data_IF_036724883408
#
_entry.id   IF_036724883408
#
_cell.length_a   1.000
_cell.length_b   1.000
_cell.length_c   1.000
_cell.angle_alpha   90.00
_cell.angle_beta   90.00
_cell.angle_gamma   90.00
#
_symmetry.space_group_name_H-M   'P 1'
#
loop_
_entity.id
_entity.type
_entity.pdbx_description
1 polymer ?
#
# COMPACT_ATOMS: atom_id res chain seq x y z
N UNK A 1 6.39 5.23 26.39
CA UNK A 1 6.54 5.41 25.22
C UNK A 1 6.15 4.44 24.55
N UNK A 2 4.74 3.59 23.68
CA UNK A 2 4.73 3.01 23.28
C UNK A 2 5.10 3.11 21.81
N UNK A 3 6.52 2.07 21.01
CA UNK A 3 7.35 1.91 20.30
C UNK A 3 6.42 1.35 19.33
N UNK A 4 5.62 1.73 18.74
CA UNK A 4 4.78 1.20 17.68
C UNK A 4 5.72 -0.15 16.85
N UNK A 5 6.43 -0.79 16.23
CA UNK A 5 6.83 -1.74 15.98
C UNK A 5 6.08 -1.53 14.68
N UNK A 6 7.26 -1.32 13.23
CA UNK A 6 6.58 -1.05 12.37
C UNK A 6 6.82 -2.44 11.65
N UNK A 7 5.28 -2.55 11.17
CA UNK A 7 4.82 -4.02 10.39
C UNK A 7 5.40 -4.44 9.19
N UNK A 8 5.58 -3.02 8.49
CA UNK A 8 6.68 -2.75 7.34
C UNK A 8 7.70 -3.78 7.21
N UNK A 9 7.59 -4.88 5.70
CA UNK A 9 8.40 -6.09 5.53
C UNK A 9 9.60 -5.44 4.79
N UNK A 10 10.73 -5.52 5.19
CA UNK A 10 11.53 -5.14 4.27
C UNK A 10 12.65 -6.46 3.65
N UNK A 11 12.84 -5.96 2.54
CA UNK A 11 13.59 -7.66 1.99
C UNK A 11 14.26 -7.27 1.04
N UNK A 12 15.60 -7.79 0.56
CA UNK A 12 16.74 -7.37 -0.19
C UNK A 12 16.54 -8.21 -1.67
N UNK A 13 16.41 -8.95 -1.63
CA UNK A 13 16.02 -10.08 -2.49
C UNK A 13 14.30 -9.14 -3.94
N UNK A 14 13.75 -7.99 -2.95
CA UNK A 14 12.53 -7.93 -3.74
C UNK A 14 11.57 -8.35 -2.93
N UNK A 15 10.21 -8.34 -3.97
CA UNK A 15 8.65 -8.96 -3.07
C UNK A 15 8.21 -9.87 -4.33
N UNK A 16 7.65 -10.53 -4.10
CA UNK A 16 6.64 -11.54 -4.79
C UNK A 16 5.34 -11.73 -3.97
N UNK A 17 3.96 -11.84 -4.87
CA UNK A 17 2.80 -12.86 -4.82
C UNK A 17 3.18 -13.83 -4.11
N UNK A 18 2.14 -14.65 -3.37
CA UNK A 18 2.31 -16.20 -3.09
C UNK A 18 2.26 -17.27 -4.61
N UNK A 19 1.47 -16.45 -5.80
CA UNK A 19 1.41 -17.94 -6.91
C UNK A 19 1.58 -15.99 -8.25
N UNK A 20 1.31 -16.60 -8.90
CA UNK A 20 1.03 -15.77 -10.54
C UNK A 20 -0.40 -16.27 -10.88
N UNK A 21 -0.53 -14.70 -11.57
CA UNK A 21 -2.16 -14.81 -11.80
C UNK A 21 -1.98 -14.09 -13.27
N UNK A 22 -3.13 -14.87 -14.03
CA UNK A 22 -2.96 -14.21 -15.75
C UNK A 22 -3.37 -12.93 -15.40
N UNK A 23 -2.89 -11.95 -16.35
CA UNK A 23 -2.73 -10.34 -16.50
C UNK A 23 -4.50 -10.23 -16.14
N UNK A 24 -4.84 -9.50 -15.80
CA UNK A 24 -5.84 -8.86 -15.26
C UNK A 24 -7.24 -9.50 -14.86
N UNK A 25 -6.40 -10.92 -14.01
CA UNK A 25 -7.37 -11.65 -13.11
C UNK A 25 -6.80 -11.38 -11.84
N UNK A 26 -8.45 -11.32 -10.84
CA UNK A 26 -8.16 -11.39 -9.36
C UNK A 26 -7.70 -12.77 -8.61
N UNK A 27 -6.89 -12.54 -7.59
CA UNK A 27 -7.38 -14.21 -6.99
C UNK A 27 -8.62 -14.39 -6.83
N UNK A 28 -8.90 -15.77 -6.84
CA UNK A 28 -10.47 -16.33 -6.07
C UNK A 28 -10.45 -16.19 -4.74
N UNK A 29 -10.60 -15.52 -3.98
CA UNK A 29 -10.80 -15.72 -2.58
C UNK A 29 -12.05 -16.76 -2.23
N UNK A 30 -11.89 -18.11 -1.78
CA UNK A 30 -13.07 -18.80 -1.27
C UNK A 30 -13.33 -18.48 0.04
N UNK A 31 -12.19 -18.02 1.21
CA UNK A 31 -12.67 -17.73 2.47
C UNK A 31 -11.68 -16.55 2.90
N UNK A 32 -12.22 -15.56 3.55
CA UNK A 32 -11.68 -14.46 4.44
C UNK A 32 -11.02 -14.37 5.92
N UNK A 33 -10.01 -14.10 6.16
CA UNK A 33 -10.16 -14.03 7.16
C UNK A 33 -11.01 -13.40 8.56
N UNK A 34 -11.51 -14.11 9.75
CA UNK A 34 -11.74 -13.20 10.43
C UNK A 34 -13.14 -14.22 10.91
N UNK A 35 -14.81 -13.89 11.36
CA UNK A 35 -15.44 -14.43 11.59
C UNK A 35 -16.34 -14.41 10.14
N UNK A 36 -17.16 -16.00 10.35
CA UNK A 36 -17.82 -16.61 8.93
C UNK A 36 -18.67 -17.40 9.77
N UNK A 37 -19.60 -17.65 8.38
CA UNK A 37 -21.05 -18.14 8.24
C UNK A 37 -20.70 -19.54 7.42
N UNK A 38 -21.04 -20.55 8.19
CA UNK A 38 -20.74 -22.08 7.20
C UNK A 38 -22.13 -22.18 6.61
N UNK A 39 -21.82 -22.23 5.51
CA UNK A 39 -23.51 -22.26 4.58
C UNK A 39 -24.30 -23.10 4.63
N UNK A 40 -23.66 -24.26 4.95
CA UNK A 40 -24.96 -25.19 5.02
C UNK A 40 -25.73 -25.19 6.67
N UNK A 41 -24.89 -25.77 7.61
CA UNK A 41 -25.16 -25.60 9.17
C UNK A 41 -25.57 -24.16 9.54
N UNK A 42 -25.47 -22.69 9.16
CA UNK A 42 -25.22 -21.78 9.66
C UNK A 42 -24.39 -21.73 11.17
N UNK A 43 -23.73 -22.27 11.05
CA UNK A 43 -22.76 -21.95 12.33
C UNK A 43 -21.65 -21.13 12.24
N UNK A 44 -21.41 -19.78 13.10
CA UNK A 44 -20.57 -19.06 13.37
C UNK A 44 -19.13 -20.20 14.01
N UNK A 45 -18.18 -19.55 12.27
CA UNK A 45 -16.64 -19.85 12.96
C UNK A 45 -15.92 -18.96 12.95
N UNK A 46 -14.37 -18.68 13.32
CA UNK A 46 -13.37 -17.76 12.92
C UNK A 46 -12.41 -18.84 12.20
N UNK A 47 -12.24 -17.88 10.72
CA UNK A 47 -11.25 -18.66 10.05
C UNK A 47 -9.74 -17.82 10.30
N UNK A 48 -8.99 -18.31 10.41
CA UNK A 48 -7.77 -17.80 10.97
C UNK A 48 -6.58 -17.87 10.00
N UNK A 49 -7.25 -17.70 8.76
CA UNK A 49 -6.41 -17.24 7.11
C UNK A 49 -6.85 -16.82 6.50
N UNK A 50 -6.84 -16.93 4.70
CA UNK A 50 -7.02 -16.71 3.84
C UNK A 50 -7.37 -17.61 2.59
N UNK A 51 -8.29 -18.40 2.65
CA UNK A 51 -8.29 -19.50 0.99
C UNK A 51 -8.29 -18.59 -0.02
N UNK A 52 -7.78 -18.99 -1.29
CA UNK A 52 -7.60 -19.08 -2.50
C UNK A 52 -7.99 -20.20 -3.21
N UNK A 53 -8.63 -20.34 -4.10
CA UNK A 53 -8.50 -21.49 -5.41
C UNK A 53 -7.46 -20.88 -6.36
N UNK A 54 -6.96 -22.12 -6.25
CA UNK A 54 -5.73 -22.24 -8.01
C UNK A 54 -5.94 -23.61 -8.41
N UNK A 55 -5.15 -23.50 -9.60
CA UNK A 55 -5.48 -24.57 -10.26
C UNK A 55 -3.92 -25.88 -9.20
N UNK A 56 -4.38 -27.10 -9.50
CA UNK A 56 -3.23 -27.82 -9.14
C UNK A 56 -2.20 -27.86 -9.34
N UNK A 57 -1.52 -28.18 -9.22
CA UNK A 57 0.14 -27.51 -9.30
C UNK A 57 0.62 -26.55 -9.35
N UNK A 58 -0.27 -25.25 -9.24
CA UNK A 58 -0.02 -23.79 -9.14
C UNK A 58 1.62 -23.51 -8.54
N UNK A 59 2.17 -23.00 -8.55
CA UNK A 59 3.66 -22.68 -8.02
C UNK A 59 3.05 -21.82 -6.74
N UNK A 60 3.57 -22.48 -5.67
CA UNK A 60 4.04 -21.40 -4.55
C UNK A 60 5.30 -20.78 -4.53
N UNK A 61 5.62 -19.35 -4.37
CA UNK A 61 6.52 -18.43 -4.82
C UNK A 61 6.75 -17.98 -3.14
N UNK A 62 7.99 -18.04 -2.68
CA UNK A 62 8.64 -16.78 -1.59
C UNK A 62 8.09 -15.32 -2.16
N UNK A 63 7.79 -14.95 -1.02
CA UNK A 63 7.11 -13.64 -1.34
C UNK A 63 8.05 -12.86 -0.95
N UNK A 64 9.08 -12.81 -0.12
CA UNK A 64 10.50 -12.09 0.17
C UNK A 64 11.67 -13.14 0.71
N UNK A 65 12.54 -12.19 0.67
CA UNK A 65 14.07 -12.75 1.30
C UNK A 65 13.38 -13.39 2.81
N UNK A 66 13.69 -14.91 2.36
CA UNK A 66 13.26 -15.74 4.05
C UNK A 66 14.17 -16.98 4.58
N UNK A 67 13.67 -17.70 5.51
CA UNK A 67 14.08 -19.29 5.86
C UNK A 67 13.10 -19.92 6.21
N UNK A 68 13.18 -20.72 5.79
CA UNK A 68 12.40 -22.23 5.23
C UNK A 68 12.28 -22.14 7.39
N UNK A 69 11.09 -22.30 7.81
CA UNK A 69 11.39 -22.70 9.28
C UNK A 69 10.27 -23.74 9.96
N UNK A 70 9.76 -24.78 8.87
CA UNK A 70 8.72 -25.26 9.02
C UNK A 70 8.43 -26.64 8.05
N UNK A 71 8.25 -27.49 8.32
CA UNK A 71 7.82 -28.15 7.22
C UNK A 71 7.49 -29.69 7.83
N UNK A 72 6.06 -29.62 8.10
CA UNK A 72 4.88 -30.61 8.52
C UNK A 72 3.78 -31.24 7.35
N UNK A 73 3.96 -32.59 7.45
CA UNK A 73 3.13 -33.10 6.81
C UNK A 73 1.84 -33.77 7.79
N UNK A 74 0.28 -33.43 6.79
CA UNK A 74 -0.24 -33.94 7.35
C UNK A 74 -1.37 -34.45 6.25
N UNK A 75 -2.29 -35.60 6.85
CA UNK A 75 -2.87 -36.77 6.04
C UNK A 75 -4.06 -36.12 5.52
N UNK A 76 -4.54 -35.06 6.38
CA UNK A 76 -5.92 -34.27 5.31
C UNK A 76 -5.47 -32.68 4.41
N UNK A 77 -4.36 -31.67 5.02
CA UNK A 77 -4.47 -30.88 4.76
C UNK A 77 -2.57 -30.82 3.76
N UNK A 78 -2.08 -32.04 3.57
CA UNK A 78 -0.78 -31.84 2.46
C UNK A 78 0.42 -31.40 3.16
N UNK A 79 1.20 -30.56 2.28
CA UNK A 79 2.29 -30.72 3.20
C UNK A 79 1.82 -29.01 3.84
N UNK A 80 2.52 -28.55 4.85
CA UNK A 80 2.17 -27.58 5.64
C UNK A 80 3.86 -26.55 5.59
N UNK A 81 4.45 -25.72 4.69
CA UNK A 81 4.91 -25.18 4.71
C UNK A 81 4.92 -23.76 5.30
N UNK A 82 6.12 -23.93 6.80
CA UNK A 82 6.43 -22.22 7.47
C UNK A 82 7.73 -21.49 6.56
N UNK A 83 7.11 -20.48 6.26
CA UNK A 83 8.76 -19.33 6.05
C UNK A 83 8.58 -18.15 7.06
N UNK A 84 9.71 -18.03 7.49
CA UNK A 84 9.69 -16.80 8.32
C UNK A 84 10.68 -15.43 7.13
N UNK A 85 10.20 -14.47 7.48
CA UNK A 85 10.59 -13.35 6.75
C UNK A 85 10.80 -12.40 8.14
N UNK A 86 12.17 -12.47 8.07
CA UNK A 86 12.54 -10.97 9.45
C UNK A 86 12.83 -9.67 8.27
N UNK A 87 12.27 -9.01 8.99
CA UNK A 87 12.40 -7.20 8.84
C UNK A 87 13.71 -7.04 9.36
N UNK A 88 14.68 -6.61 8.60
CA UNK A 88 15.68 -6.08 9.04
C UNK A 88 15.62 -4.70 9.10
N UNK A 89 15.19 -3.84 10.12
CA UNK A 89 14.92 -2.71 10.12
C UNK A 89 14.85 -1.66 11.77
N UNK A 90 15.40 -2.75 12.41
CA UNK A 90 15.51 -1.67 14.10
C UNK A 90 16.21 -2.79 14.86
N UNK A 91 16.76 -2.72 16.11
CA UNK A 91 17.13 -3.61 17.63
C UNK A 91 16.87 -4.65 18.15
N UNK A 92 15.30 -4.68 17.22
CA UNK A 92 14.34 -5.93 17.44
C UNK A 92 14.25 -6.92 16.37
N UNK A 93 14.92 -8.17 16.60
CA UNK A 93 14.24 -8.97 15.38
C UNK A 93 12.82 -9.05 15.18
N UNK A 94 12.62 -8.28 14.36
CA UNK A 94 10.71 -8.51 14.52
C UNK A 94 11.01 -9.42 12.94
N UNK A 95 9.53 -10.02 12.85
CA UNK A 95 9.42 -10.79 11.52
C UNK A 95 8.34 -11.29 11.12
N UNK A 96 8.08 -11.67 10.05
CA UNK A 96 6.87 -12.14 10.08
C UNK A 96 6.95 -14.41 9.75
N UNK A 97 5.88 -14.83 10.07
CA UNK A 97 6.02 -16.11 9.92
C UNK A 97 4.55 -16.61 9.50
N UNK A 98 5.05 -16.76 8.02
CA UNK A 98 3.62 -17.19 7.13
C UNK A 98 3.89 -18.68 7.12
N UNK A 99 2.72 -19.37 7.20
CA UNK A 99 1.88 -20.66 7.12
C UNK A 99 1.59 -21.32 5.61
N UNK A 100 1.48 -21.81 5.06
CA UNK A 100 0.77 -22.59 4.04
C UNK A 100 0.16 -23.45 3.83
N UNK A 101 -0.28 -24.15 3.66
CA UNK A 101 -1.33 -25.33 3.70
C UNK A 101 -2.02 -25.28 2.72
N UNK A 102 -2.24 -27.21 2.27
CA UNK A 102 -3.15 -27.50 1.19
C UNK A 102 -1.66 -27.93 0.05
N UNK A 103 -0.76 -27.96 0.30
CA UNK A 103 0.70 -28.34 -0.54
C UNK A 103 0.94 -29.63 -0.73
N UNK A 104 0.82 -29.93 -2.28
CA UNK A 104 1.05 -30.90 -3.16
C UNK A 104 2.44 -31.71 -2.92
N UNK A 105 3.26 -30.81 -3.18
CA UNK A 105 4.86 -30.91 -3.07
C UNK A 105 5.88 -29.96 -2.74
N UNK A 106 6.56 -29.81 -1.81
CA UNK A 106 7.72 -29.29 -1.20
C UNK A 106 9.33 -29.47 -2.53
N UNK A 107 9.68 -28.16 -2.39
CA UNK A 107 10.79 -28.62 -3.56
C UNK A 107 11.75 -27.77 -2.65
N UNK A 108 11.70 -27.25 -1.41
CA UNK A 108 12.57 -26.54 -0.22
C UNK A 108 12.27 -27.73 0.89
N UNK A 109 13.83 -27.56 1.72
CA UNK A 109 14.00 -28.18 3.21
C UNK A 109 13.95 -27.43 4.18
N UNK A 110 13.60 -27.92 5.19
CA UNK A 110 14.19 -26.75 6.88
C UNK A 110 15.52 -26.27 7.03
N UNK A 111 15.33 -25.23 7.00
CA UNK A 111 16.37 -24.23 7.41
C UNK A 111 17.16 -23.86 5.91
N UNK A 112 16.48 -23.71 4.62
CA UNK A 112 16.76 -23.59 3.62
C UNK A 112 16.32 -22.18 3.09
N UNK A 113 17.37 -21.10 2.74
CA UNK A 113 16.98 -19.80 2.63
C UNK A 113 16.58 -19.89 1.20
N UNK A 114 15.39 -19.01 1.32
CA UNK A 114 14.78 -18.77 0.26
C UNK A 114 14.92 -17.24 -0.24
N UNK A 115 14.31 -16.43 -1.80
CA UNK A 115 14.65 -14.93 -2.18
C UNK A 115 13.07 -15.44 -2.87
N UNK A 116 12.56 -13.64 -2.67
CA UNK A 116 11.58 -13.41 -3.34
C UNK A 116 11.69 -14.18 -4.99
N UNK A 117 10.18 -14.61 -5.30
CA UNK A 117 10.42 -15.07 -6.65
C UNK A 117 11.05 -16.66 -6.69
N UNK A 118 11.32 -17.44 -5.85
CA UNK A 118 11.92 -18.83 -5.75
C UNK A 118 10.23 -19.57 -5.72
N UNK A 119 10.28 -20.36 -6.65
CA UNK A 119 9.55 -21.45 -6.25
C UNK A 119 9.44 -22.38 -5.31
N UNK A 120 9.02 -22.45 -4.22
CA UNK A 120 9.18 -23.09 -2.78
C UNK A 120 8.18 -24.17 -2.73
N UNK A 121 7.33 -24.56 -3.27
CA UNK A 121 6.27 -25.74 -3.48
C UNK A 121 5.42 -26.03 -4.67
N UNK A 122 4.44 -26.71 -4.10
CA UNK A 122 3.36 -26.83 -5.54
C UNK A 122 2.08 -26.94 -4.99
N UNK A 123 0.83 -26.14 -4.45
CA UNK A 123 -0.23 -26.16 -4.17
C UNK A 123 -1.09 -27.43 -4.58
N UNK A 124 -1.93 -27.41 -4.30
CA UNK A 124 -3.02 -28.14 -4.30
C UNK A 124 -4.25 -27.40 -4.86
N UNK A 125 -5.49 -28.19 -5.43
CA UNK A 125 -6.72 -26.97 -5.99
C UNK A 125 -7.24 -25.37 -4.60
N UNK A 126 -6.33 -25.59 -3.59
CA UNK A 126 -6.53 -24.37 -2.85
C UNK A 126 -5.32 -23.95 -2.19
N UNK A 127 -4.92 -23.35 -1.75
CA UNK A 127 -4.08 -22.25 -0.93
C UNK A 127 -4.29 -21.64 0.44
N UNK A 128 -4.41 -21.97 1.16
CA UNK A 128 -4.17 -21.95 2.97
C UNK A 128 -3.42 -20.57 3.61
N UNK A 129 -3.19 -19.31 3.44
CA UNK A 129 -2.22 -18.99 4.25
C UNK A 129 -2.74 -18.24 5.81
N UNK A 130 -1.74 -18.56 6.52
CA UNK A 130 -1.68 -17.79 8.12
C UNK A 130 -0.74 -16.99 8.07
N UNK A 131 -0.56 -15.85 8.84
CA UNK A 131 -0.33 -14.92 8.95
C UNK A 131 0.13 -15.02 11.00
N UNK A 132 1.52 -15.05 11.28
CA UNK A 132 1.96 -14.01 12.51
C UNK A 132 3.34 -13.08 12.31
N UNK A 133 2.87 -11.89 12.94
CA UNK A 133 3.96 -11.24 13.40
C UNK A 133 4.41 -10.98 14.79
N UNK A 134 5.49 -11.72 14.78
CA UNK A 134 6.80 -11.22 16.17
C UNK A 134 5.59 -12.41 17.56
N UNK A 135 5.19 -13.89 16.55
CA UNK A 135 4.28 -15.08 17.69
C UNK A 135 3.00 -14.61 17.64
N UNK A 136 2.40 -13.46 16.80
CA UNK A 136 0.92 -12.82 17.22
C UNK A 136 0.02 -13.04 15.67
N UNK A 137 -1.14 -13.91 15.90
CA UNK A 137 -1.47 -14.11 14.68
C UNK A 137 -2.12 -12.82 14.47
N UNK A 138 -1.88 -12.41 12.72
CA UNK A 138 -2.59 -10.99 12.36
C UNK A 138 -3.28 -11.42 11.17
N UNK A 139 -4.28 -10.38 10.93
CA UNK A 139 -4.98 -10.58 9.67
C UNK A 139 -4.05 -10.95 8.01
N UNK A 140 -4.26 -11.80 7.54
CA UNK A 140 -3.39 -12.27 6.58
C UNK A 140 -3.87 -11.53 5.28
N UNK A 141 -5.33 -11.06 5.15
CA UNK A 141 -5.30 -10.17 4.13
C UNK A 141 -4.75 -8.47 4.03
N UNK A 142 -4.43 -7.70 5.22
CA UNK A 142 -3.63 -6.82 5.45
C UNK A 142 -2.09 -7.14 5.18
N UNK A 143 -1.58 -8.16 5.47
CA UNK A 143 -0.29 -8.92 5.17
C UNK A 143 -0.06 -9.08 3.59
N UNK A 144 -0.87 -9.77 2.96
CA UNK A 144 -1.31 -9.70 1.30
C UNK A 144 -1.19 -8.36 0.43
N UNK A 145 -1.80 -7.63 1.17
CA UNK A 145 -2.21 -6.60 0.33
C UNK A 145 -0.62 -5.48 0.54
N UNK A 146 -0.09 -5.42 2.04
CA UNK A 146 0.64 -4.79 1.85
C UNK A 146 2.32 -5.37 1.19
N UNK A 147 2.31 -6.67 1.10
CA UNK A 147 3.31 -7.63 0.06
C UNK A 147 3.22 -7.31 -1.51
N UNK A 148 1.60 -7.37 -1.91
CA UNK A 148 0.82 -6.36 -3.38
C UNK A 148 1.41 -4.68 -3.23
N UNK A 149 1.92 -4.01 -2.38
CA UNK A 149 1.34 -2.52 -2.31
C UNK A 149 3.39 -2.19 -2.83
N UNK A 150 4.33 -3.80 -1.97
CA UNK A 150 5.96 -3.83 -2.07
C UNK A 150 6.14 -4.29 -3.23
N UNK A 151 5.67 -5.05 -4.16
CA UNK A 151 5.78 -5.76 -5.79
C UNK A 151 5.28 -4.56 -6.49
N UNK A 152 4.68 -3.86 -6.64
CA UNK A 152 4.27 -2.44 -7.15
C UNK A 152 5.44 -1.63 -7.03
N UNK A 153 5.38 -0.75 -5.63
CA UNK A 153 6.69 -0.12 -5.45
C UNK A 153 8.17 -0.39 -5.85
N UNK A 154 8.51 -2.03 -6.00
CA UNK A 154 9.80 -2.63 -6.76
C UNK A 154 9.55 -2.51 -7.96
N UNK A 155 8.71 -2.90 -8.35
CA UNK A 155 8.03 -3.16 -9.76
C UNK A 155 8.59 -1.52 -10.42
N UNK A 156 7.89 -0.16 -10.15
CA UNK A 156 8.11 1.06 -9.86
C UNK A 156 9.44 1.11 -9.93
N UNK A 157 10.43 0.97 -8.84
CA UNK A 157 12.00 1.27 -8.74
C UNK A 157 12.93 0.14 -9.82
N UNK A 158 12.19 -0.45 -10.32
CA UNK A 158 13.38 -1.61 -11.38
C UNK A 158 13.47 -0.73 -12.50
N UNK A 159 11.67 -0.61 -12.82
CA UNK A 159 11.32 0.36 -14.06
C UNK A 159 11.67 1.81 -14.58
N UNK A 160 12.72 2.27 -13.46
CA UNK A 160 13.02 3.64 -13.89
C UNK A 160 13.94 3.88 -14.90
N UNK A 161 14.12 2.82 -16.10
CA UNK A 161 14.79 3.40 -17.16
C UNK A 161 13.54 3.31 -18.29
N UNK A 162 13.08 2.79 -18.28
CA UNK A 162 11.31 3.08 -19.59
C UNK A 162 10.44 3.11 -19.43
N UNK A 163 9.68 3.64 -18.12
CA UNK A 163 8.13 3.47 -18.30
C UNK A 163 7.66 4.69 -18.17
N UNK A 164 6.97 4.96 -19.30
CA UNK A 164 6.08 6.66 -19.06
C UNK A 164 4.72 6.59 -17.70
N UNK A 165 4.80 5.82 -17.03
CA UNK A 165 4.06 5.88 -15.97
C UNK A 165 5.04 6.46 -14.48
N UNK A 166 6.10 6.62 -14.84
CA UNK A 166 6.67 7.27 -14.38
C UNK A 166 6.91 8.54 -14.30
N UNK A 167 6.55 8.73 -15.75
CA UNK A 167 6.64 10.31 -16.53
C UNK A 167 6.03 11.20 -15.64
N UNK A 168 5.06 10.88 -14.59
CA UNK A 168 4.44 12.16 -13.67
C UNK A 168 5.28 12.29 -12.63
N UNK A 169 6.12 11.08 -12.23
CA UNK A 169 6.87 11.59 -11.05
C UNK A 169 8.19 12.16 -11.27
N UNK A 170 8.18 12.15 -12.69
CA UNK A 170 9.51 12.46 -13.28
C UNK A 170 8.99 14.15 -13.65
N UNK A 171 8.06 14.20 -14.11
CA UNK A 171 7.82 15.70 -13.94
C UNK A 171 8.04 16.62 -12.96
N UNK A 172 8.74 18.10 -13.91
CA UNK A 172 9.17 19.23 -13.27
C UNK A 172 7.87 19.71 -12.49
N UNK A 173 7.34 19.15 -11.16
CA UNK A 173 6.26 19.87 -10.95
C UNK A 173 6.53 20.90 -9.86
N UNK A 174 6.29 22.76 -10.22
CA UNK A 174 6.85 23.00 -9.60
C UNK A 174 5.07 24.03 -8.75
N UNK A 175 5.29 24.21 -7.59
CA UNK A 175 4.56 25.03 -6.31
C UNK A 175 5.12 26.16 -5.98
N UNK A 176 3.96 27.23 -5.53
CA UNK A 176 4.84 28.35 -5.15
C UNK A 176 5.16 28.18 -3.78
N UNK A 177 5.28 26.73 -3.46
CA UNK A 177 5.93 26.66 -2.02
C UNK A 177 7.38 25.65 -1.75
N UNK A 178 7.85 26.14 -2.90
CA UNK A 178 8.72 24.89 -3.30
C UNK A 178 10.22 25.23 -2.28
N UNK A 179 10.44 26.76 -2.21
CA UNK A 179 11.12 26.85 -1.22
C UNK A 179 10.93 26.87 0.53
N UNK A 180 9.53 26.07 0.51
CA UNK A 180 9.59 25.65 1.66
C UNK A 180 9.36 24.17 2.21
N UNK A 181 9.30 23.16 1.03
CA UNK A 181 9.15 21.91 0.50
C UNK A 181 9.13 21.21 1.81
N UNK A 182 10.13 21.36 2.54
CA UNK A 182 10.93 20.52 3.51
C UNK A 182 9.97 20.65 5.02
N UNK A 183 9.91 22.01 5.14
CA UNK A 183 8.51 22.40 6.08
C UNK A 183 7.50 21.76 5.88
N UNK A 184 6.75 21.75 4.66
CA UNK A 184 5.31 21.49 4.42
C UNK A 184 5.74 20.30 4.41
N UNK A 185 6.41 19.23 4.11
CA UNK A 185 6.71 18.03 4.19
C UNK A 185 7.13 17.13 5.82
N UNK A 186 7.55 18.07 6.64
CA UNK A 186 7.69 17.98 7.85
C UNK A 186 5.71 18.12 8.44
N UNK A 187 5.25 19.06 8.18
CA UNK A 187 3.79 19.14 8.63
C UNK A 187 2.79 18.31 8.13
N UNK A 188 3.26 17.99 6.71
CA UNK A 188 2.53 16.64 6.43
C UNK A 188 2.69 15.44 7.32
N UNK A 189 3.85 14.97 7.10
CA UNK A 189 4.25 14.08 7.90
C UNK A 189 3.37 13.96 10.00
N UNK A 190 3.59 14.94 10.07
CA UNK A 190 3.00 15.52 11.14
C UNK A 190 1.54 15.55 11.64
N UNK A 191 1.09 15.85 10.77
CA UNK A 191 -0.91 16.63 10.69
C UNK A 191 -1.09 15.81 9.62
N UNK A 192 -0.46 15.41 8.71
CA UNK A 192 -1.46 14.69 7.49
C UNK A 192 -3.12 13.68 7.58
N UNK A 193 -2.07 13.14 8.84
CA UNK A 193 -3.33 11.55 9.29
C UNK A 193 -4.60 12.92 10.24
N UNK A 194 -3.97 13.57 10.86
CA UNK A 194 -5.82 14.64 11.33
C UNK A 194 -5.82 15.46 10.44
N UNK A 195 -5.01 15.66 9.26
CA UNK A 195 -6.09 16.42 8.14
C UNK A 195 -7.34 15.76 8.06
N UNK A 196 -6.75 14.58 7.23
CA UNK A 196 -7.27 13.57 6.69
C UNK A 196 -8.88 12.67 6.93
N UNK A 197 -8.61 12.40 8.62
CA UNK A 197 -9.18 12.29 9.49
C UNK A 197 -10.63 12.99 9.53
N UNK A 198 -10.09 14.71 9.85
CA UNK A 198 -11.16 15.30 9.89
C UNK A 198 -12.09 15.61 8.85
N UNK A 199 -11.64 15.36 7.44
CA UNK A 199 -12.26 15.73 5.99
C UNK A 199 -13.10 14.54 6.15
N UNK A 200 -12.75 13.19 6.26
CA UNK A 200 -13.48 12.18 6.12
C UNK A 200 -14.42 12.03 7.45
N UNK A 201 -14.38 12.40 8.51
CA UNK A 201 -15.24 12.75 9.43
C UNK A 201 -16.73 13.59 9.53
N UNK A 202 -16.14 14.50 8.60
CA UNK A 202 -16.94 15.98 8.21
C UNK A 202 -16.62 16.95 9.35
N UNK A 203 -15.90 16.86 10.47
CA UNK A 203 -15.39 17.92 11.44
C UNK A 203 -14.65 18.82 10.75
N UNK A 204 -13.61 18.90 9.72
CA UNK A 204 -13.30 19.79 8.96
C UNK A 204 -14.26 20.27 7.24
N UNK A 205 -14.89 21.39 7.52
CA UNK A 205 -15.36 21.68 6.25
C UNK A 205 -14.49 22.48 5.29
N UNK A 206 -14.26 21.33 4.11
CA UNK A 206 -13.22 22.62 2.54
C UNK A 206 -13.72 23.94 2.72
N UNK A 207 -13.20 24.58 2.40
CA UNK A 207 -13.55 26.31 2.08
C UNK A 207 -14.20 25.92 0.58
N UNK A 208 -15.42 26.65 0.61
CA UNK A 208 -16.20 26.59 -1.07
C UNK A 208 -15.25 27.38 -2.07
N UNK A 209 -14.53 28.16 -1.81
CA UNK A 209 -13.76 29.03 -2.52
C UNK A 209 -12.57 27.59 -3.30
N UNK A 210 -11.57 27.09 -2.24
CA UNK A 210 -10.92 25.71 -2.27
C UNK A 210 -11.78 24.71 -3.32
N UNK A 211 -12.69 24.16 -2.75
CA UNK A 211 -13.47 22.86 -3.46
C UNK A 211 -13.88 23.68 -5.09
N UNK A 212 -14.14 24.69 -5.40
CA UNK A 212 -14.69 25.60 -6.40
C UNK A 212 -13.22 25.20 -7.41
N UNK A 213 -12.34 25.81 -7.29
CA UNK A 213 -10.97 25.88 -7.68
C UNK A 213 -10.38 24.50 -7.89
N UNK A 214 -10.34 23.40 -6.90
CA UNK A 214 -10.19 22.51 -7.11
C UNK A 214 -11.06 21.48 -8.50
N UNK A 215 -12.64 22.00 -8.45
CA UNK A 215 -13.57 21.59 -9.83
C UNK A 215 -13.15 22.31 -11.14
N UNK A 216 -12.79 23.41 -10.81
CA UNK A 216 -12.40 24.08 -11.80
C UNK A 216 -11.08 23.92 -12.75
N UNK A 217 -10.17 23.63 -11.75
CA UNK A 217 -8.51 23.19 -12.18
C UNK A 217 -8.98 21.15 -12.81
N UNK A 218 -9.46 20.36 -12.73
CA UNK A 218 -10.38 19.22 -12.86
C UNK A 218 -11.07 18.93 -14.18
N UNK A 219 -11.94 20.22 -14.68
CA UNK A 219 -12.78 20.51 -15.47
C UNK A 219 -11.64 20.88 -16.52
N UNK A 220 -10.38 21.57 -16.25
CA UNK A 220 -9.47 22.39 -17.19
C UNK A 220 -8.43 21.61 -17.54
N UNK A 221 -8.40 20.49 -16.76
CA UNK A 221 -7.19 19.18 -17.65
C UNK A 221 -8.39 18.07 -18.73
N UNK A 222 -9.69 18.33 -18.66
CA UNK A 222 -10.01 17.92 -19.68
C UNK A 222 -10.63 18.30 -20.50
N UNK A 223 -10.27 20.09 -20.77
CA UNK A 223 -10.46 20.52 -21.72
C UNK A 223 -8.92 20.90 -22.81
N UNK A 224 -7.96 21.09 -21.64
CA UNK A 224 -6.81 20.96 -22.39
C UNK A 224 -6.23 19.75 -23.08
N UNK A 225 -6.54 18.63 -22.81
CA UNK A 225 -6.28 17.33 -23.03
C UNK A 225 -5.12 16.79 -22.37
N UNK A 226 -4.99 16.81 -21.03
CA UNK A 226 -3.92 16.97 -20.38
C UNK A 226 -4.12 15.42 -19.29
N UNK A 227 -5.37 14.60 -20.21
CA UNK A 227 -5.96 13.90 -19.25
C UNK A 227 -5.37 12.52 -20.63
N UNK A 228 -5.12 10.83 -20.59
CA UNK A 228 -5.01 9.98 -21.41
C UNK A 228 -3.67 10.22 -22.36
N UNK A 229 -2.97 10.85 -21.86
CA UNK A 229 -1.56 11.36 -22.68
C UNK A 229 -0.45 10.24 -22.93
N UNK A 230 -1.25 9.26 -21.78
CA UNK A 230 -0.63 7.87 -21.58
C UNK A 230 -1.09 7.29 -20.65
N UNK A 231 -1.49 5.50 -21.46
CA UNK A 231 -2.62 5.08 -20.77
C UNK A 231 -3.23 4.87 -19.86
N UNK A 232 -4.40 4.94 -19.06
CA UNK A 232 -4.48 4.91 -17.51
C UNK A 232 -3.67 3.71 -16.96
N UNK A 233 -3.41 4.24 -15.75
CA UNK A 233 -2.70 3.15 -14.59
C UNK A 233 -3.46 3.25 -13.23
N UNK A 234 -3.13 2.42 -12.51
CA UNK A 234 -2.90 2.05 -11.51
C UNK A 234 -2.68 3.65 -10.02
N UNK A 235 -1.04 3.82 -11.05
CA UNK A 235 -0.74 5.18 -10.05
C UNK A 235 -0.83 6.34 -11.17
N UNK A 236 -1.44 6.17 -12.32
CA UNK A 236 -1.72 7.51 -12.95
C UNK A 236 -3.21 7.10 -13.62
N UNK A 237 -4.19 7.27 -12.69
CA UNK A 237 -5.08 7.04 -13.51
C UNK A 237 -6.04 7.64 -14.54
N UNK A 238 -5.53 8.93 -14.47
CA UNK A 238 -6.01 9.82 -15.64
C UNK A 238 -4.93 10.22 -16.82
N UNK A 239 -3.94 8.72 -17.16
CA UNK A 239 -2.99 8.93 -17.59
C UNK A 239 -2.01 10.68 -18.07
N UNK A 240 -1.80 11.05 -16.74
CA UNK A 240 -1.24 12.38 -16.72
C UNK A 240 -0.07 12.04 -17.49
N UNK A 241 0.58 13.34 -18.87
CA UNK A 241 2.10 13.25 -18.67
C UNK A 241 2.33 14.56 -18.64
N UNK A 242 3.65 15.26 -19.52
CA UNK A 242 4.05 16.16 -19.62
C UNK A 242 3.05 17.63 -19.57
N UNK A 243 2.52 17.42 -20.82
CA UNK A 243 0.87 18.70 -20.81
C UNK A 243 0.68 18.76 -19.67
N UNK A 244 0.62 18.15 -18.44
CA UNK A 244 -0.08 17.68 -17.22
C UNK A 244 0.64 18.49 -16.37
N UNK A 245 1.54 18.68 -16.64
CA UNK A 245 2.50 19.87 -15.58
C UNK A 245 2.02 21.06 -14.62
N UNK A 246 1.21 21.66 -15.48
CA UNK A 246 0.55 23.12 -15.22
C UNK A 246 -0.67 22.21 -14.15
N UNK A 247 -1.43 21.13 -14.66
CA UNK A 247 -2.21 21.14 -14.06
C UNK A 247 -2.26 20.27 -12.31
N UNK A 248 -1.45 19.72 -12.73
CA UNK A 248 -1.16 19.43 -11.31
C UNK A 248 -0.43 19.63 -10.23
N UNK A 249 0.71 21.23 -10.84
CA UNK A 249 1.08 21.90 -10.02
C UNK A 249 -0.21 23.02 -9.46
N UNK A 250 -0.86 23.07 -10.22
CA UNK A 250 -2.63 23.92 -9.78
C UNK A 250 -3.21 22.82 -8.36
N UNK A 251 -3.33 21.72 -8.79
CA UNK A 251 -4.30 20.71 -7.99
C UNK A 251 -2.69 20.97 -6.85
N UNK A 252 -1.73 20.40 -6.89
CA UNK A 252 -0.87 20.31 -5.67
C UNK A 252 -0.90 21.71 -4.69
N UNK A 253 -0.77 22.75 -5.55
CA UNK A 253 -1.06 24.32 -4.87
C UNK A 253 -1.83 24.58 -3.63
N UNK A 254 -3.23 24.13 -4.68
CA UNK A 254 -4.61 23.73 -3.70
C UNK A 254 -5.06 22.86 -2.95
N UNK A 255 -3.88 21.61 -2.63
CA UNK A 255 -4.27 20.79 -1.67
C UNK A 255 -3.41 21.40 -0.56
N UNK A 256 -2.16 21.81 -0.43
CA UNK A 256 -0.77 22.41 0.36
C UNK A 256 -1.78 23.61 1.26
N UNK A 257 -2.27 24.09 -0.41
CA UNK A 257 -3.04 25.46 0.75
C UNK A 257 -4.64 25.22 1.92
N UNK A 258 -5.23 24.34 1.53
CA UNK A 258 -6.28 23.67 1.98
C UNK A 258 -5.60 22.90 3.62
N UNK A 259 -4.83 22.53 3.15
CA UNK A 259 -3.71 21.54 4.73
C UNK A 259 -3.73 22.79 5.28
N UNK A 260 -2.64 23.83 5.06
CA UNK A 260 -2.47 24.81 5.74
C UNK A 260 -3.64 25.58 6.45
N UNK A 261 -4.75 25.81 5.67
CA UNK A 261 -5.79 26.70 6.13
C UNK A 261 -6.17 25.23 7.38
N UNK A 262 -6.12 24.32 6.98
CA UNK A 262 -7.02 23.17 8.11
C UNK A 262 -6.03 23.33 9.42
N UNK A 263 -4.68 23.39 9.15
CA UNK A 263 -3.37 23.81 10.46
C UNK A 263 -3.89 25.43 11.35
N UNK A 264 -4.00 26.44 10.08
CA UNK A 264 -4.44 27.27 11.16
C UNK A 264 -5.17 27.90 11.66
N UNK A 265 -6.49 26.84 11.35
CA UNK A 265 -7.80 27.03 12.18
C UNK A 265 -7.87 25.58 13.35
N UNK A 266 -7.35 24.80 12.95
CA UNK A 266 -7.54 23.56 14.18
C UNK A 266 -6.67 23.35 15.23
N UNK A 267 -5.14 23.99 14.55
CA UNK A 267 -4.23 23.60 15.14
C UNK A 267 -3.73 24.89 15.58
N UNK A 268 -3.49 25.83 14.89
CA UNK A 268 -3.17 27.33 15.62
C UNK A 268 -1.34 27.42 14.85
N UNK A 269 -1.22 26.34 13.78
CA UNK A 269 -0.02 25.83 13.15
C UNK A 269 -0.14 26.79 12.03
N UNK A 270 1.35 27.59 11.66
CA UNK A 270 1.38 28.07 10.69
C UNK A 270 3.18 28.08 9.86
N UNK A 271 3.00 28.35 8.43
CA UNK A 271 4.31 28.15 7.89
C UNK A 271 5.20 29.54 8.91
N UNK A 272 6.35 28.72 8.48
CA UNK A 272 7.58 29.87 9.50
C UNK A 272 7.96 30.90 8.35
N UNK A 273 8.26 32.28 8.53
CA UNK A 273 8.20 33.39 8.40
C UNK A 273 7.07 34.17 7.42
N UNK A 274 5.72 33.57 7.87
CA UNK A 274 4.25 33.84 7.16
C UNK A 274 4.06 35.25 8.10
N UNK A 275 3.74 36.44 7.31
CA UNK A 275 3.46 37.81 7.69
C UNK A 275 2.12 37.51 8.43
N UNK A 276 1.60 38.75 9.83
CA UNK A 276 0.49 38.56 10.43
C UNK A 276 -0.67 38.49 9.73
N UNK A 277 -0.05 39.53 8.72
CA UNK A 277 -1.54 39.89 7.20
C UNK A 277 -2.30 38.17 6.95
N UNK A 278 -1.22 37.48 6.53
CA UNK A 278 -1.46 36.12 5.54
C UNK A 278 -1.65 35.37 6.34
N UNK A 279 -1.57 35.84 8.09
CA UNK A 279 -2.03 34.51 9.06
C UNK A 279 -3.30 34.75 9.87
N UNK A 280 -3.53 36.19 9.28
CA UNK A 280 -5.23 36.81 9.10
C UNK A 280 -6.28 36.28 7.97
N UNK A 281 -5.58 35.89 7.25
CA UNK A 281 -6.69 35.47 6.07
C UNK A 281 -6.66 33.88 6.08
N UNK A 282 -5.78 33.52 6.74
CA UNK A 282 -5.86 31.88 7.08
C UNK A 282 -6.97 31.81 7.72
N UNK A 283 -6.61 32.38 8.91
CA UNK A 283 -7.96 32.54 10.08
C UNK A 283 -9.39 33.03 10.00
N UNK A 284 -9.44 33.92 8.98
CA UNK A 284 -10.78 34.17 8.65
C UNK A 284 -11.84 33.61 7.27
N UNK A 285 -10.94 32.65 6.31
CA UNK A 285 -11.45 31.70 5.50
C UNK A 285 -11.53 32.35 4.42
N UNK A 286 -10.81 34.06 4.14
CA UNK A 286 -10.96 34.70 2.42
C UNK A 286 -10.28 34.65 2.34
#
# INVERSE_FOLDING_TARGET
MDNKQSMNLQSQSGYSMPFDLPIGEAPQITLGYGQQTHPQSGEEFFHHGMDFKVHPGTWLKAMASGVVSGIVSDVKEGYRITTTYPSYGDKERNGYEVVYSHISESMVGFGQSVKAKDNVARCDDTLHIEVKFNGKEVNAEEFINMMRDNVVMESQLQMQGKNPEIATLGLDVHTPYDSKSDEIEMLQNRFGSSYFNAIFRGTYKVPDNTEQRLRDAIAMGARSGAYYQHFPSFLNPLGLGSRAVELISLIHTILIEDMLNYLALEKGVFLSGMSEEDKKKLLTGL
#
